data_IF_874223663571
#
_entry.id   IF_874223663571
#
_cell.length_a   1.000
_cell.length_b   1.000
_cell.length_c   1.000
_cell.angle_alpha   90.00
_cell.angle_beta   90.00
_cell.angle_gamma   90.00
#
_symmetry.space_group_name_H-M   'P 1'
#
loop_
_entity.id
_entity.type
_entity.pdbx_description
1 polymer ?
#
# COMPACT_ATOMS: atom_id res chain seq x y z
N UNK A 1 -2.32 -27.76 21.98
CA UNK A 1 -2.72 -26.94 20.84
C UNK A 1 -3.00 -25.04 21.10
N UNK A 2 -1.52 -24.72 21.61
CA UNK A 2 -1.67 -23.63 22.32
C UNK A 2 -0.14 -22.60 21.83
N UNK A 3 0.55 -22.82 20.58
CA UNK A 3 1.80 -22.13 20.16
C UNK A 3 1.09 -20.62 19.50
N UNK A 4 0.05 -20.72 18.59
CA UNK A 4 -0.94 -20.10 18.15
C UNK A 4 -1.39 -18.52 17.82
N UNK A 5 -1.94 -19.01 19.67
CA UNK A 5 -2.52 -17.96 19.94
C UNK A 5 -1.88 -16.46 20.52
N UNK A 6 -1.13 -17.18 21.03
CA UNK A 6 -0.15 -15.97 22.02
C UNK A 6 0.50 -15.30 20.76
N UNK A 7 1.03 -16.44 19.83
CA UNK A 7 2.09 -15.50 18.47
C UNK A 7 0.85 -15.00 18.25
N UNK A 8 -0.41 -14.96 17.80
CA UNK A 8 -1.43 -14.31 16.95
C UNK A 8 -1.57 -12.83 17.27
N UNK A 9 -1.15 -12.96 18.85
CA UNK A 9 -1.13 -11.68 19.96
C UNK A 9 -0.01 -10.99 19.63
N UNK A 10 0.73 -11.25 19.88
CA UNK A 10 2.26 -10.03 19.84
C UNK A 10 1.96 -9.85 18.22
N UNK A 11 1.52 -10.68 17.33
CA UNK A 11 1.28 -9.99 15.84
C UNK A 11 0.49 -9.07 15.73
N UNK A 12 -1.01 -9.08 16.30
CA UNK A 12 -1.77 -7.94 16.60
C UNK A 12 -1.04 -6.86 17.24
N UNK A 13 -0.56 -6.96 18.11
CA UNK A 13 0.38 -5.94 19.08
C UNK A 13 1.49 -5.17 18.50
N UNK A 14 2.35 -5.75 17.58
CA UNK A 14 2.87 -5.18 16.42
C UNK A 14 2.53 -4.72 15.41
N UNK A 15 0.97 -5.46 14.91
CA UNK A 15 0.64 -4.72 14.08
C UNK A 15 -0.40 -3.27 14.12
N UNK A 16 -0.89 -3.41 15.72
CA UNK A 16 -1.41 -1.78 15.58
C UNK A 16 0.02 -0.99 16.17
N UNK A 17 0.83 -2.02 17.24
CA UNK A 17 2.17 -0.01 16.74
C UNK A 17 2.87 -0.14 15.82
N UNK A 18 2.66 -0.87 14.19
CA UNK A 18 3.05 -0.14 13.47
C UNK A 18 2.44 0.40 12.60
N UNK A 19 0.77 0.21 12.78
CA UNK A 19 -0.81 0.95 12.24
C UNK A 19 -0.01 2.16 12.72
N UNK A 20 -0.14 2.90 13.74
CA UNK A 20 -0.36 3.61 14.96
C UNK A 20 0.95 4.47 14.39
N UNK A 21 2.64 3.74 14.17
CA UNK A 21 3.42 4.89 13.52
C UNK A 21 3.74 4.98 12.19
N UNK A 22 2.68 4.81 10.97
CA UNK A 22 2.86 4.50 10.05
C UNK A 22 1.07 5.67 9.70
N UNK A 23 1.75 6.53 9.12
CA UNK A 23 1.01 7.90 8.67
C UNK A 23 0.78 7.44 7.26
N UNK A 24 -0.47 7.78 6.94
CA UNK A 24 -1.21 7.09 5.81
C UNK A 24 -0.81 6.14 4.18
N UNK A 25 -0.58 5.06 5.89
CA UNK A 25 -0.74 3.73 5.16
C UNK A 25 -1.93 3.42 4.06
N UNK A 26 -1.44 3.53 2.87
CA UNK A 26 -2.81 3.25 1.44
C UNK A 26 -3.17 1.68 1.23
N UNK A 27 -1.85 1.09 1.95
CA UNK A 27 -2.17 -0.68 1.31
C UNK A 27 -2.01 -1.29 3.08
N UNK A 28 -2.83 -2.43 3.66
CA UNK A 28 -2.34 -3.19 4.17
C UNK A 28 -2.04 -4.18 3.68
N UNK A 29 -0.75 -5.00 4.15
CA UNK A 29 -0.46 -6.45 3.81
C UNK A 29 -1.29 -7.11 4.18
N UNK A 30 -1.07 -8.66 2.82
CA UNK A 30 -1.60 -9.60 3.41
C UNK A 30 -0.85 -10.82 4.24
N UNK A 31 -1.33 -11.46 5.21
CA UNK A 31 -0.66 -12.34 6.10
C UNK A 31 -1.03 -13.57 5.65
N UNK A 32 0.07 -14.08 5.92
CA UNK A 32 0.11 -15.99 5.46
C UNK A 32 0.97 -16.64 6.90
N UNK A 33 -0.13 -17.60 7.07
CA UNK A 33 0.80 -17.97 8.59
C UNK A 33 1.21 -19.62 8.53
N UNK A 34 2.62 -19.85 7.89
CA UNK A 34 3.00 -21.13 7.73
C UNK A 34 2.73 -22.32 8.80
N UNK A 35 1.70 -23.18 9.48
CA UNK A 35 2.70 -23.90 10.50
C UNK A 35 3.28 -24.81 10.13
N UNK A 36 4.42 -24.98 10.85
CA UNK A 36 5.13 -26.56 9.86
C UNK A 36 5.31 -27.17 11.38
N UNK A 37 5.41 -28.53 11.43
CA UNK A 37 5.59 -29.22 11.83
C UNK A 37 5.13 -30.20 13.01
N UNK A 38 4.00 -29.86 13.42
CA UNK A 38 2.55 -30.30 13.91
C UNK A 38 1.45 -30.24 13.62
N UNK A 39 0.99 -30.72 12.54
CA UNK A 39 -0.55 -31.18 12.39
C UNK A 39 -0.74 -32.07 12.61
N UNK A 40 -2.01 -32.04 13.50
CA UNK A 40 -1.88 -33.11 14.71
C UNK A 40 -2.30 -34.25 13.67
N UNK A 41 -1.57 -35.40 13.87
CA UNK A 41 -1.15 -36.57 12.63
C UNK A 41 -2.82 -37.42 12.46
N UNK A 42 -3.92 -36.70 12.84
CA UNK A 42 -5.57 -37.61 12.67
C UNK A 42 -6.52 -36.72 11.56
N UNK A 43 -6.19 -35.78 11.48
CA UNK A 43 -7.39 -34.85 10.51
C UNK A 43 -6.64 -34.48 9.55
N UNK A 44 -6.77 -34.84 8.63
CA UNK A 44 -6.47 -34.24 6.91
C UNK A 44 -7.11 -32.70 6.34
N UNK A 45 -8.06 -32.51 7.21
CA UNK A 45 -9.34 -31.44 7.24
C UNK A 45 -8.30 -30.13 7.42
N UNK A 46 -7.31 -30.26 8.30
CA UNK A 46 -6.13 -29.04 8.48
C UNK A 46 -5.33 -28.88 7.02
N UNK A 47 -5.14 -29.71 6.81
CA UNK A 47 -3.94 -29.52 5.40
C UNK A 47 -5.24 -28.79 4.24
N UNK A 48 -6.29 -28.60 4.35
CA UNK A 48 -7.40 -27.59 3.63
C UNK A 48 -7.17 -26.42 4.37
N UNK A 49 -6.47 -25.46 3.42
CA UNK A 49 -6.51 -23.92 3.86
C UNK A 49 -7.41 -23.15 4.31
N UNK A 50 -8.56 -23.27 3.89
CA UNK A 50 -9.85 -22.53 4.06
C UNK A 50 -10.25 -23.49 5.41
N UNK A 51 -10.38 -24.02 5.56
CA UNK A 51 -10.69 -25.09 7.12
C UNK A 51 -9.51 -25.02 8.04
N UNK A 52 -8.57 -24.59 7.56
CA UNK A 52 -7.32 -24.72 8.75
C UNK A 52 -7.83 -22.99 8.98
N UNK A 53 -8.02 -22.00 8.08
CA UNK A 53 -8.48 -20.87 8.70
C UNK A 53 -9.21 -20.06 9.00
N UNK A 54 -10.59 -20.90 9.16
CA UNK A 54 -12.30 -21.05 9.67
C UNK A 54 -11.79 -21.42 11.23
N UNK A 55 -11.16 -22.57 11.32
CA UNK A 55 -11.07 -23.36 12.51
C UNK A 55 -10.32 -22.27 13.19
N UNK A 56 -8.72 -21.80 13.13
CA UNK A 56 -7.92 -21.03 14.06
C UNK A 56 -8.90 -19.14 14.24
N UNK A 57 -9.77 -19.23 13.51
CA UNK A 57 -10.13 -17.52 13.52
C UNK A 57 -11.58 -18.43 14.84
N UNK A 58 -12.00 -19.24 14.35
CA UNK A 58 -12.81 -19.58 15.33
C UNK A 58 -13.16 -19.87 16.90
N UNK A 59 -11.49 -20.56 17.03
CA UNK A 59 -10.71 -20.54 18.18
C UNK A 59 -10.19 -19.04 18.65
N UNK A 60 -9.72 -18.15 17.93
CA UNK A 60 -9.70 -17.07 18.31
C UNK A 60 -10.48 -16.06 18.42
N UNK A 61 -11.88 -16.00 18.29
CA UNK A 61 -13.15 -15.88 18.75
C UNK A 61 -13.71 -16.01 20.24
N UNK A 62 -13.37 -17.62 19.81
CA UNK A 62 -13.90 -18.05 21.72
C UNK A 62 -12.79 -17.09 22.58
N UNK A 63 -11.45 -16.86 22.75
CA UNK A 63 -10.52 -16.16 23.45
C UNK A 63 -10.82 -14.78 24.21
N UNK A 64 -10.44 -14.71 25.39
CA UNK A 64 -10.55 -13.71 26.03
C UNK A 64 -10.02 -12.55 25.62
N UNK A 65 -8.21 -12.57 24.88
CA UNK A 65 -7.66 -11.84 24.34
C UNK A 65 -8.33 -10.91 23.04
N UNK A 66 -9.70 -11.65 22.54
CA UNK A 66 -10.25 -11.17 21.12
C UNK A 66 -11.18 -9.99 22.10
N UNK A 67 -11.56 -10.76 22.93
CA UNK A 67 -12.97 -9.89 23.51
C UNK A 67 -12.27 -8.16 24.26
N UNK A 68 -11.04 -8.48 24.82
CA UNK A 68 -10.31 -7.46 25.05
C UNK A 68 -10.09 -6.26 23.74
N UNK A 69 -9.30 -6.90 22.74
CA UNK A 69 -9.36 -5.90 21.38
C UNK A 69 -10.65 -5.75 20.77
N UNK A 70 -11.66 -6.10 20.77
CA UNK A 70 -12.72 -5.79 20.43
C UNK A 70 -13.66 -4.64 20.97
N UNK A 71 -13.27 -4.90 22.06
CA UNK A 71 -13.85 -3.43 22.97
C UNK A 71 -13.12 -2.48 22.93
N UNK A 72 -11.61 -2.22 22.67
CA UNK A 72 -10.45 -1.64 22.76
C UNK A 72 -10.84 -0.56 20.88
N UNK A 73 -11.17 -1.57 20.19
CA UNK A 73 -12.01 -1.23 18.77
C UNK A 73 -13.39 -0.48 18.69
N UNK A 74 -14.51 -0.81 19.77
CA UNK A 74 -15.40 -0.48 19.88
C UNK A 74 -15.22 0.93 20.60
N UNK A 75 -14.42 1.39 21.08
CA UNK A 75 -14.04 2.47 22.12
C UNK A 75 -13.51 3.61 20.70
N UNK A 76 -12.85 3.28 19.39
CA UNK A 76 -12.60 3.49 18.57
C UNK A 76 -13.12 3.77 17.31
N UNK A 77 -14.47 3.47 17.93
CA UNK A 77 -16.27 3.63 17.01
C UNK A 77 -16.22 2.55 16.19
N UNK A 78 -15.66 1.05 15.87
CA UNK A 78 -15.21 0.33 14.89
C UNK A 78 -16.33 -0.93 15.89
N UNK A 79 -17.37 -1.27 15.21
CA UNK A 79 -18.28 -2.38 15.51
C UNK A 79 -17.30 -3.39 15.06
N UNK A 80 -16.93 -5.11 15.29
CA UNK A 80 -16.11 -6.12 14.50
C UNK A 80 -17.10 -7.33 15.50
N UNK A 81 -17.46 -7.60 14.49
CA UNK A 81 -18.70 -9.24 14.67
C UNK A 81 -17.90 -10.64 15.20
N UNK A 82 -16.75 -10.48 13.71
CA UNK A 82 -16.37 -11.77 13.54
C UNK A 82 -15.17 -11.29 14.07
N UNK A 83 -13.77 -12.60 14.38
CA UNK A 83 -12.56 -12.19 14.51
C UNK A 83 -11.73 -11.97 13.15
N UNK A 84 -12.31 -12.36 12.17
CA UNK A 84 -12.00 -12.35 10.78
C UNK A 84 -12.16 -10.42 11.08
N UNK A 85 -13.25 -10.05 11.32
CA UNK A 85 -12.99 -8.56 11.36
C UNK A 85 -12.03 -7.74 11.91
N UNK A 86 -11.34 -8.27 13.04
CA UNK A 86 -10.54 -7.77 13.66
C UNK A 86 -9.27 -7.82 12.88
N UNK A 87 -8.78 -9.16 12.08
CA UNK A 87 -7.61 -9.12 11.60
C UNK A 87 -7.64 -8.13 10.29
N UNK A 88 -8.68 -8.36 9.48
CA UNK A 88 -9.02 -7.45 8.56
C UNK A 88 -9.21 -5.72 9.10
N UNK A 89 -8.79 -5.38 10.17
CA UNK A 89 -8.03 -3.49 10.38
C UNK A 89 -7.17 -3.23 10.35
N UNK A 90 -6.39 -4.80 10.22
CA UNK A 90 -4.90 -4.98 9.95
C UNK A 90 -4.04 -5.17 8.76
N UNK A 91 -4.44 -6.35 8.50
CA UNK A 91 -4.09 -6.75 7.30
C UNK A 91 -5.49 -6.58 5.72
N UNK A 92 -4.74 -7.21 4.69
CA UNK A 92 -5.94 -7.30 3.52
C UNK A 92 -6.71 -8.35 3.29
N UNK A 93 -5.65 -9.06 3.94
CA UNK A 93 -6.14 -10.62 3.64
C UNK A 93 -5.65 -11.85 4.86
N UNK A 94 -6.00 -12.70 5.08
CA UNK A 94 -5.64 -13.83 6.79
C UNK A 94 -5.61 -15.20 5.64
N UNK A 95 -4.53 -15.97 5.58
CA UNK A 95 -4.52 -17.61 5.82
C UNK A 95 -3.56 -18.30 6.21
N UNK A 96 -4.00 -19.41 6.22
CA UNK A 96 -2.80 -20.75 6.89
C UNK A 96 -2.83 -21.41 6.14
N UNK A 97 -1.63 -22.00 6.25
CA UNK A 97 -1.19 -23.37 5.63
C UNK A 97 -0.34 -24.12 6.38
N UNK A 98 -0.91 -25.38 6.86
CA UNK A 98 -0.14 -26.21 7.50
C UNK A 98 0.72 -27.12 6.55
N UNK A 99 1.96 -26.68 6.84
CA UNK A 99 3.02 -28.07 6.56
C UNK A 99 3.51 -29.02 7.34
N UNK A 100 2.72 -30.57 7.05
CA UNK A 100 3.02 -31.42 7.61
C UNK A 100 4.87 -31.66 7.82
N UNK A 101 5.68 -32.65 9.04
CA UNK A 101 6.94 -32.40 9.11
C UNK A 101 7.33 -33.81 8.06
N UNK A 102 8.48 -33.56 7.21
CA UNK A 102 8.74 -34.16 6.11
C UNK A 102 9.32 -35.60 6.66
N UNK A 103 8.94 -36.45 6.54
CA UNK A 103 8.94 -38.11 6.66
C UNK A 103 9.12 -38.88 5.21
N UNK A 104 8.68 -40.02 5.05
CA UNK A 104 9.28 -40.66 4.22
C UNK A 104 7.59 -41.04 3.85
N UNK A 105 6.85 -41.26 4.36
CA UNK A 105 4.99 -41.35 4.17
C UNK A 105 4.11 -39.53 3.97
N UNK A 106 4.87 -38.91 4.37
CA UNK A 106 4.13 -37.67 4.02
C UNK A 106 4.61 -36.91 2.91
N UNK A 107 6.21 -37.24 2.19
CA UNK A 107 6.50 -36.10 1.12
C UNK A 107 5.99 -36.26 0.16
N UNK A 108 5.12 -36.60 -0.49
CA UNK A 108 4.02 -36.25 -1.48
C UNK A 108 2.82 -35.13 -0.82
N UNK A 109 2.79 -35.32 0.09
CA UNK A 109 1.78 -34.52 1.27
C UNK A 109 1.98 -33.07 0.79
N UNK A 110 3.56 -32.94 1.62
CA UNK A 110 4.81 -32.40 1.98
C UNK A 110 4.56 -31.47 0.28
N UNK A 111 5.11 -31.92 -0.53
CA UNK A 111 5.30 -31.35 -1.86
C UNK A 111 3.56 -30.68 -2.13
N UNK A 112 2.82 -30.72 -2.13
CA UNK A 112 1.64 -30.68 -2.33
C UNK A 112 0.83 -29.49 -1.89
N UNK A 113 1.56 -29.24 -0.83
CA UNK A 113 1.51 -28.56 0.55
C UNK A 113 2.30 -26.61 -0.12
N UNK A 114 3.52 -27.50 -0.38
CA UNK A 114 4.39 -26.31 -0.70
C UNK A 114 3.87 -25.82 -2.41
N UNK A 115 3.08 -26.15 -2.83
CA UNK A 115 2.77 -26.29 -3.85
C UNK A 115 1.78 -24.94 -3.83
N UNK A 116 0.51 -25.52 -3.01
CA UNK A 116 -0.63 -24.17 -2.24
C UNK A 116 0.12 -23.53 -1.59
N UNK A 117 1.20 -23.36 -0.80
CA UNK A 117 1.82 -22.36 -0.35
C UNK A 117 2.44 -21.17 -1.25
N UNK A 118 3.04 -21.76 -2.31
CA UNK A 118 3.05 -20.84 -3.52
C UNK A 118 2.54 -20.20 -4.15
N UNK A 119 1.11 -20.71 -4.32
CA UNK A 119 -0.07 -20.49 -4.97
C UNK A 119 -0.69 -19.51 -4.35
N UNK A 120 -0.88 -19.39 -3.14
CA UNK A 120 -1.52 -18.44 -1.97
C UNK A 120 -0.07 -17.25 -1.63
N UNK A 121 1.03 -17.54 -1.72
CA UNK A 121 2.08 -16.26 -2.16
C UNK A 121 1.47 -15.64 -3.17
N UNK A 122 1.73 -16.18 -4.49
CA UNK A 122 1.48 -15.70 -5.80
C UNK A 122 0.18 -14.67 -5.70
N UNK A 123 -1.03 -15.31 -5.27
CA UNK A 123 -2.62 -14.55 -5.18
C UNK A 123 -2.55 -13.34 -3.92
N UNK A 124 -1.96 -13.44 -3.08
CA UNK A 124 -2.10 -12.32 -1.82
C UNK A 124 -1.01 -11.21 -2.57
N UNK A 125 0.73 -11.81 -3.02
CA UNK A 125 1.10 -11.16 -3.87
C UNK A 125 0.35 -10.13 -4.62
N UNK A 126 -0.25 -10.59 -5.70
CA UNK A 126 -0.61 -10.13 -6.99
C UNK A 126 -2.13 -8.85 -6.50
N UNK A 127 -2.60 -9.31 -5.89
CA UNK A 127 -3.65 -8.83 -4.61
C UNK A 127 -3.32 -7.66 -4.24
N UNK A 128 -2.34 -7.46 -3.39
CA UNK A 128 -1.64 -6.55 -2.60
C UNK A 128 -1.15 -5.50 -3.94
N UNK A 129 -0.26 -5.63 -5.23
CA UNK A 129 -0.14 -5.51 -5.91
C UNK A 129 -1.09 -4.38 -6.56
N UNK A 130 -2.07 -5.28 -6.83
CA UNK A 130 -3.00 -4.64 -7.87
C UNK A 130 -4.13 -3.62 -6.79
N UNK A 131 -3.83 -3.89 -5.17
CA UNK A 131 -3.98 -2.12 -4.32
C UNK A 131 -2.88 -1.12 -4.44
N UNK A 132 -1.93 -1.43 -4.57
CA UNK A 132 -0.55 -0.64 -4.59
C UNK A 132 -0.86 0.43 -6.06
N UNK A 133 -1.12 -0.13 -6.92
CA UNK A 133 -1.16 0.10 -8.60
C UNK A 133 -2.69 1.20 -8.12
N UNK A 134 -3.61 0.91 -7.95
CA UNK A 134 -4.87 1.74 -7.21
C UNK A 134 -4.60 2.65 -6.52
N UNK A 135 -3.63 2.55 -5.62
CA UNK A 135 -3.62 3.99 -4.51
C UNK A 135 -2.06 4.93 -5.40
N UNK A 136 -1.76 4.81 -6.58
CA UNK A 136 -0.44 5.16 -7.17
C UNK A 136 0.59 4.93 -6.32
N UNK A 137 0.41 3.46 -5.38
CA UNK A 137 2.08 3.53 -4.88
C UNK A 137 2.50 1.85 -5.52
N UNK A 138 2.80 2.39 -6.85
CA UNK A 138 3.90 1.56 -7.52
C UNK A 138 5.11 2.23 -7.39
N UNK A 139 6.00 1.17 -6.38
CA UNK A 139 7.25 1.72 -6.19
C UNK A 139 7.92 0.83 -6.88
N UNK A 140 8.98 1.31 -8.10
CA UNK A 140 9.75 0.79 -8.59
C UNK A 140 11.04 0.09 -7.76
N UNK A 141 11.71 -0.66 -8.47
CA UNK A 141 13.03 -1.19 -7.30
C UNK A 141 13.64 -0.24 -6.82
N UNK A 142 14.10 0.70 -7.73
CA UNK A 142 15.24 1.38 -7.01
C UNK A 142 14.76 2.72 -5.74
N UNK A 143 12.75 2.50 -6.19
CA UNK A 143 12.64 3.73 -5.47
C UNK A 143 12.14 2.82 -4.25
N UNK A 144 12.44 1.70 -4.07
CA UNK A 144 12.08 0.46 -3.17
C UNK A 144 13.12 0.33 -1.86
N UNK A 145 14.44 0.84 -2.34
CA UNK A 145 15.45 0.66 -1.88
C UNK A 145 15.65 2.16 -1.16
N UNK A 146 15.68 3.19 -1.71
CA UNK A 146 15.44 4.30 -1.47
C UNK A 146 14.60 4.57 -0.13
N UNK A 147 13.44 3.63 0.07
CA UNK A 147 12.68 3.65 0.80
C UNK A 147 12.81 2.87 2.05
N UNK A 148 13.42 1.97 1.91
CA UNK A 148 13.97 1.42 3.22
C UNK A 148 15.31 1.70 3.36
N UNK A 149 16.28 2.80 3.07
CA UNK A 149 17.09 3.15 3.39
C UNK A 149 16.75 4.42 4.53
N UNK A 150 15.61 5.11 4.01
CA UNK A 150 15.46 6.19 4.81
C UNK A 150 14.19 5.99 5.77
N UNK A 151 13.56 4.32 5.81
CA UNK A 151 12.60 4.06 6.81
C UNK A 151 14.12 3.69 7.97
N UNK A 152 15.10 2.86 7.34
CA UNK A 152 15.70 2.44 8.37
C UNK A 152 16.51 3.64 8.88
N UNK A 153 16.96 4.67 8.39
CA UNK A 153 17.48 6.12 8.57
C UNK A 153 17.00 6.15 9.96
N UNK A 154 15.52 6.35 9.69
CA UNK A 154 15.01 7.25 11.12
C UNK A 154 14.89 6.32 11.89
N UNK A 155 14.52 4.95 11.36
CA UNK A 155 14.12 3.94 12.99
C UNK A 155 15.48 3.79 13.89
N UNK A 156 16.89 4.06 12.83
CA UNK A 156 17.89 3.73 13.82
C UNK A 156 17.73 4.88 14.56
N UNK A 157 17.57 6.16 14.49
CA UNK A 157 17.61 7.46 15.13
C UNK A 157 16.56 7.72 15.98
N UNK A 158 15.42 6.90 15.87
CA UNK A 158 14.20 7.23 16.77
C UNK A 158 13.33 6.02 16.55
N UNK A 159 12.87 4.96 17.38
CA UNK A 159 12.59 3.93 17.16
C UNK A 159 10.77 4.08 17.13
N UNK A 160 10.57 5.22 17.72
CA UNK A 160 9.43 5.58 18.03
C UNK A 160 8.72 6.63 17.01
N UNK A 161 10.09 6.95 16.34
CA UNK A 161 9.10 8.07 15.13
C UNK A 161 8.12 7.62 13.86
N UNK A 162 7.49 8.04 13.27
CA UNK A 162 6.33 7.67 12.50
C UNK A 162 6.98 7.62 11.02
N UNK A 163 6.15 6.96 10.46
CA UNK A 163 7.02 6.83 8.54
C UNK A 163 6.20 7.03 7.63
N UNK A 164 6.42 8.42 7.18
CA UNK A 164 5.57 9.22 6.01
C UNK A 164 6.01 8.96 4.74
N UNK A 165 4.77 7.66 4.79
CA UNK A 165 4.73 6.94 3.14
C UNK A 165 4.84 7.89 2.13
N UNK A 166 4.32 9.46 2.14
CA UNK A 166 4.10 10.57 0.64
C UNK A 166 5.48 11.26 0.72
N UNK A 167 5.96 11.33 1.87
CA UNK A 167 7.30 12.12 2.17
C UNK A 167 8.15 10.72 1.20
N UNK A 168 8.23 9.90 1.48
CA UNK A 168 9.08 8.94 0.81
C UNK A 168 8.81 8.56 -0.59
N UNK A 169 7.51 8.81 -1.09
CA UNK A 169 7.50 8.38 -2.60
C UNK A 169 7.35 9.74 -3.58
N UNK A 170 7.13 11.05 -2.84
CA UNK A 170 7.63 12.18 -3.50
C UNK A 170 9.30 12.86 -3.33
N UNK A 171 10.09 11.88 -3.28
CA UNK A 171 11.95 12.14 -3.30
C UNK A 171 12.05 11.40 -4.59
N UNK A 172 11.23 10.28 -4.99
CA UNK A 172 11.16 9.06 -6.04
C UNK A 172 10.03 9.78 -7.03
N UNK A 173 10.01 11.12 -6.95
CA UNK A 173 9.03 11.46 -8.10
C UNK A 173 9.67 12.10 -9.23
N UNK A 174 10.44 10.97 -10.34
CA UNK A 174 10.61 11.00 -11.57
C UNK A 174 10.01 12.65 -12.10
N UNK A 175 10.43 13.16 -12.62
CA UNK A 175 10.06 15.25 -13.05
C UNK A 175 8.95 14.86 -13.58
N UNK A 176 7.80 15.26 -12.33
CA UNK A 176 6.31 15.51 -12.13
C UNK A 176 5.59 15.17 -13.74
N UNK A 177 5.08 14.05 -14.13
CA UNK A 177 4.61 13.93 -15.59
C UNK A 177 3.40 14.80 -15.78
N UNK A 178 2.53 14.12 -14.55
CA UNK A 178 1.24 14.99 -14.90
C UNK A 178 1.23 16.36 -14.01
N UNK A 179 0.34 17.64 -14.52
CA UNK A 179 0.38 18.14 -13.94
C UNK A 179 -0.26 18.54 -12.41
N UNK A 180 -1.01 17.65 -12.01
CA UNK A 180 -1.51 17.25 -10.17
C UNK A 180 -0.39 17.07 -9.63
N UNK A 181 0.51 16.28 -10.32
CA UNK A 181 1.90 16.02 -9.54
C UNK A 181 2.71 17.13 -9.16
N UNK A 182 3.23 18.04 -10.63
CA UNK A 182 3.92 19.39 -9.97
C UNK A 182 2.68 20.40 -9.23
N UNK A 183 1.73 20.35 -9.21
CA UNK A 183 0.99 21.39 -8.11
C UNK A 183 1.27 20.75 -6.75
N UNK A 184 1.33 18.91 -6.76
CA UNK A 184 1.73 18.94 -5.26
C UNK A 184 2.93 19.48 -4.66
N UNK A 185 3.73 18.92 -5.56
CA UNK A 185 5.13 19.68 -5.36
C UNK A 185 5.61 21.08 -5.29
N UNK A 186 4.85 21.59 -5.77
CA UNK A 186 4.87 23.10 -5.44
C UNK A 186 3.76 23.90 -3.96
N UNK A 187 3.34 22.70 -3.60
CA UNK A 187 2.65 23.33 -2.05
C UNK A 187 3.44 22.61 -1.39
N UNK A 188 4.07 21.71 -1.28
CA UNK A 188 4.78 20.96 -0.49
C UNK A 188 6.60 21.88 -0.43
N UNK A 189 6.99 22.58 -1.70
CA UNK A 189 7.82 23.39 -0.93
C UNK A 189 7.50 24.50 -0.74
N UNK A 190 6.28 25.10 -1.11
CA UNK A 190 5.67 26.42 -0.73
C UNK A 190 5.53 25.93 0.96
N UNK A 191 5.26 25.24 1.77
CA UNK A 191 4.98 24.61 2.74
C UNK A 191 6.42 24.68 3.58
N UNK A 192 7.70 23.98 3.00
CA UNK A 192 8.51 23.79 3.74
C UNK A 192 9.40 25.40 3.67
N UNK A 193 9.38 26.50 2.49
CA UNK A 193 9.62 27.10 2.75
C UNK A 193 9.25 28.35 3.66
N UNK A 194 7.64 28.34 3.82
CA UNK A 194 7.43 28.95 5.17
C UNK A 194 7.81 28.65 6.11
N UNK A 195 7.33 27.30 6.73
CA UNK A 195 8.20 26.60 7.88
C UNK A 195 9.77 26.96 8.17
N UNK A 196 10.33 27.27 7.15
CA UNK A 196 12.22 27.69 7.27
C UNK A 196 12.19 28.77 7.83
N UNK A 197 10.98 30.07 7.40
CA UNK A 197 11.47 30.86 7.63
C UNK A 197 10.29 31.59 9.20
N UNK A 198 9.91 30.69 9.65
CA UNK A 198 8.91 30.96 10.33
C UNK A 198 8.08 29.53 11.78
N UNK A 199 9.05 29.18 12.77
CA UNK A 199 8.92 27.70 12.92
C UNK A 199 7.66 27.73 14.07
N UNK A 200 7.17 29.16 14.32
CA UNK A 200 6.09 28.76 15.11
C UNK A 200 4.62 28.76 14.36
N UNK A 201 4.49 28.67 13.38
CA UNK A 201 3.50 28.56 12.38
C UNK A 201 2.97 27.53 11.69
N UNK A 202 2.47 26.88 12.03
CA UNK A 202 1.75 25.68 11.41
C UNK A 202 0.71 26.08 10.22
N UNK A 203 1.20 25.98 8.70
CA UNK A 203 0.69 26.53 7.77
C UNK A 203 -0.47 25.95 7.77
N UNK A 204 -1.64 26.06 7.68
CA UNK A 204 -2.68 25.42 7.32
C UNK A 204 -2.76 25.29 5.82
N UNK A 205 -3.07 23.88 5.35
CA UNK A 205 -3.62 23.28 4.01
C UNK A 205 -4.30 24.36 3.36
N UNK A 206 -5.77 24.66 3.76
CA UNK A 206 -6.42 25.49 3.44
C UNK A 206 -5.97 26.64 2.39
N UNK A 207 -4.92 27.81 3.56
CA UNK A 207 -4.79 28.63 3.32
C UNK A 207 -3.63 28.81 1.59
N UNK A 208 -2.99 27.53 1.45
CA UNK A 208 -1.88 27.29 0.64
C UNK A 208 -2.55 27.22 -0.44
N UNK A 209 -3.53 26.09 -0.43
CA UNK A 209 -4.25 26.48 -1.26
C UNK A 209 -5.31 27.21 -2.20
N UNK A 210 -5.36 28.34 -1.43
CA UNK A 210 -6.10 29.38 -1.54
C UNK A 210 -5.51 30.28 -2.25
N UNK A 211 -4.35 30.36 -1.69
CA UNK A 211 -2.70 31.10 -2.66
C UNK A 211 -2.36 30.48 -3.92
N UNK A 212 -2.69 29.50 -4.14
CA UNK A 212 -2.05 28.22 -5.19
C UNK A 212 -3.48 29.03 -6.16
N UNK A 213 -4.68 28.75 -5.96
CA UNK A 213 -5.99 28.97 -6.69
C UNK A 213 -5.67 29.81 -8.05
N UNK A 214 -5.32 30.90 -7.76
CA UNK A 214 -5.62 31.74 -9.14
C UNK A 214 -4.25 31.71 -10.15
N UNK A 215 -3.15 30.69 -9.67
CA UNK A 215 -2.19 31.01 -10.92
C UNK A 215 -2.53 29.21 -11.01
N UNK A 216 -3.88 28.21 -10.40
CA UNK A 216 -4.33 27.41 -11.18
C UNK A 216 -5.31 27.68 -12.37
N UNK A 217 -5.99 28.50 -11.76
CA UNK A 217 -6.84 29.03 -12.59
C UNK A 217 -6.74 30.17 -13.72
N UNK A 218 -5.45 30.76 -13.49
CA UNK A 218 -4.53 31.27 -14.62
C UNK A 218 -4.07 30.26 -15.94
N UNK A 219 -3.91 29.21 -15.28
CA UNK A 219 -3.08 27.96 -15.84
C UNK A 219 -4.40 27.17 -17.24
N UNK A 220 -5.37 27.55 -15.99
CA UNK A 220 -6.93 26.65 -16.85
C UNK A 220 -7.22 27.28 -18.03
N UNK A 221 -6.97 28.84 -17.46
CA UNK A 221 -7.69 29.73 -18.45
C UNK A 221 -7.11 29.97 -19.74
N UNK A 222 -5.63 29.89 -19.57
CA UNK A 222 -4.79 29.90 -20.48
C UNK A 222 -4.63 28.84 -21.42
N UNK A 223 -5.19 27.54 -21.31
CA UNK A 223 -5.93 26.30 -21.78
C UNK A 223 -6.46 26.51 -22.70
N UNK A 224 -8.26 27.48 -22.54
CA UNK A 224 -8.84 27.52 -23.09
C UNK A 224 -8.79 27.95 -24.79
N UNK A 225 -9.19 27.10 -25.76
CA UNK A 225 -8.31 28.03 -27.01
C UNK A 225 -9.73 29.50 -27.29
N UNK A 226 -8.92 30.55 -27.76
CA UNK A 226 -9.30 31.80 -28.04
C UNK A 226 -9.96 31.47 -28.78
N UNK A 227 -9.94 30.46 -29.75
CA UNK A 227 -11.03 30.40 -31.10
C UNK A 227 -12.11 29.63 -31.43
N UNK A 228 -12.75 28.93 -29.76
CA UNK A 228 -13.97 28.82 -30.11
C UNK A 228 -14.76 30.36 -29.62
N UNK A 229 -15.57 30.58 -30.85
CA UNK A 229 -17.12 31.53 -31.18
C UNK A 229 -17.74 31.02 -30.23
N UNK A 230 -18.36 32.24 -29.37
CA UNK A 230 -19.38 31.92 -28.48
C UNK A 230 -20.83 30.81 -29.14
N UNK A 231 -21.25 30.50 -30.35
CA UNK A 231 -21.68 29.75 -30.71
C UNK A 231 -21.72 28.45 -30.60
N UNK A 232 -20.39 28.19 -30.52
CA UNK A 232 -20.17 26.56 -30.53
C UNK A 232 -20.42 25.49 -29.03
N UNK A 233 -20.59 26.54 -28.01
CA UNK A 233 -20.72 25.57 -26.72
C UNK A 233 -21.66 24.97 -26.28
N UNK A 234 -23.06 25.77 -27.16
CA UNK A 234 -24.52 25.13 -26.82
C UNK A 234 -24.70 23.43 -27.14
N UNK A 235 -23.87 22.53 -27.59
CA UNK A 235 -24.55 22.26 -27.76
C UNK A 235 -23.48 20.69 -28.54
N UNK A 236 -22.73 20.36 -27.93
CA UNK A 236 -21.21 19.20 -27.75
C UNK A 236 -21.45 18.43 -26.56
N UNK A 237 -21.88 17.09 -26.49
CA UNK A 237 -21.64 16.74 -25.08
C UNK A 237 -19.98 16.14 -24.63
N UNK A 238 -20.12 16.95 -23.00
CA UNK A 238 -18.56 16.53 -22.58
C UNK A 238 -17.56 14.89 -22.98
N UNK A 239 -17.75 14.16 -23.86
CA UNK A 239 -17.33 12.68 -24.56
C UNK A 239 -16.18 12.83 -25.17
N UNK A 240 -15.73 13.56 -25.53
CA UNK A 240 -14.59 13.24 -27.06
C UNK A 240 -13.24 14.69 -26.62
N UNK A 241 -12.67 14.20 -25.50
CA UNK A 241 -11.37 15.15 -24.97
C UNK A 241 -10.59 13.32 -24.99
N UNK A 242 -10.85 13.10 -26.76
CA UNK A 242 -9.50 12.49 -26.88
C UNK A 242 -8.17 13.37 -26.99
N UNK A 243 -7.19 12.46 -26.16
CA UNK A 243 -5.72 13.16 -25.58
C UNK A 243 -5.16 13.15 -27.22
N UNK A 244 -4.76 13.97 -28.32
CA UNK A 244 -4.22 13.58 -29.33
C UNK A 244 -2.91 13.40 -28.60
N UNK A 245 -2.24 11.92 -29.25
CA UNK A 245 -0.90 11.76 -28.80
C UNK A 245 0.47 11.90 -30.04
N UNK A 246 0.89 13.42 -28.94
CA UNK A 246 1.89 13.97 -29.31
C UNK A 246 3.25 13.42 -29.88
N UNK A 247 3.71 12.59 -30.58
CA UNK A 247 5.35 12.80 -31.08
C UNK A 247 6.29 12.14 -30.10
N UNK A 248 6.47 10.84 -30.26
CA UNK A 248 7.94 10.28 -29.95
C UNK A 248 8.05 9.83 -31.11
N UNK A 249 8.63 10.78 -32.43
CA UNK A 249 9.53 10.53 -33.44
C UNK A 249 10.58 11.56 -33.84
N UNK A 250 11.89 11.57 -33.12
CA UNK A 250 13.15 11.58 -33.68
C UNK A 250 14.01 12.16 -32.69
N UNK A 251 14.44 10.29 -31.90
CA UNK A 251 15.96 10.55 -31.69
C UNK A 251 16.43 9.04 -31.44
N UNK A 252 16.56 8.42 -33.16
CA UNK A 252 17.04 7.10 -32.98
C UNK A 252 17.21 7.39 -34.74
N UNK A 253 18.39 7.77 -35.31
CA UNK A 253 19.06 7.95 -36.00
C UNK A 253 20.85 9.29 -36.25
N UNK A 254 21.41 8.84 -35.57
CA UNK A 254 22.59 9.97 -35.42
C UNK A 254 23.65 8.84 -34.45
N UNK A 255 23.84 7.52 -34.92
CA UNK A 255 25.11 7.01 -34.19
C UNK A 255 25.55 5.21 -35.48
N UNK A 256 25.17 5.57 -35.91
CA UNK A 256 25.73 4.37 -37.83
C UNK A 256 25.88 5.25 -38.35
N UNK A 257 27.76 6.15 -38.15
CA UNK A 257 28.37 6.62 -39.37
C UNK A 257 29.78 6.95 -38.74
N UNK A 258 30.11 6.55 -37.76
CA UNK A 258 32.11 6.63 -38.02
C UNK A 258 32.52 5.15 -36.65
N UNK A 259 32.78 4.63 -37.95
CA UNK A 259 34.02 3.74 -37.64
C UNK A 259 34.05 2.09 -38.34
N UNK A 260 34.58 2.54 -40.21
CA UNK A 260 35.19 1.27 -41.01
C UNK A 260 36.15 2.06 -41.77
N UNK A 261 37.11 1.74 -41.48
CA UNK A 261 38.53 2.39 -42.15
C UNK A 261 39.68 2.39 -41.20
#
# INVERSE_FOLDING_TARGET
MLATEAELMHLFQWAAAGHERTVNQRVRPGLLIVVNKDVPSSDEKWLDIDYATKTLLAHLELSTSFAELREVWRLRGKILNAAEDLILCYYDSFRIICVPSLTSTTTHTTATQYQKLYSEVRAISAQVRKKKIQVNMNLAVPSFVMYLEHAFSRLTKDLTSSIDFHYLASKDAARPSKFREHLVGLLVKLKEKEEAGDSSKVVQETALVDRLTPFVACCMASQIPKNSSPEAIAGKPLRDFAIRPGAAKQRAKKHDAKTTG
#
